data_IF_966401445198
#
_entry.id   IF_966401445198
#
_cell.length_a   1.000
_cell.length_b   1.000
_cell.length_c   1.000
_cell.angle_alpha   90.00
_cell.angle_beta   90.00
_cell.angle_gamma   90.00
#
_symmetry.space_group_name_H-M   'P 1'
#
loop_
_entity.id
_entity.type
_entity.pdbx_description
1 polymer ?
#
# COMPACT_ATOMS: atom_id res chain seq x y z
N UNK A 1 10.07 -3.63 57.97
CA UNK A 1 10.71 -3.28 56.44
C UNK A 1 11.24 -3.94 55.42
N UNK A 2 10.18 -4.45 54.83
CA UNK A 2 10.58 -4.84 53.56
C UNK A 2 9.48 -4.83 52.15
N UNK A 3 9.73 -3.71 51.64
CA UNK A 3 8.43 -2.55 50.88
C UNK A 3 8.55 -3.59 49.35
N UNK A 4 7.45 -4.41 49.12
CA UNK A 4 7.00 -4.82 47.41
C UNK A 4 8.29 -4.05 46.67
N UNK A 5 9.05 -5.69 46.38
CA UNK A 5 9.67 -5.51 44.94
C UNK A 5 9.18 -5.88 43.36
N UNK A 6 8.16 -5.79 43.63
CA UNK A 6 7.64 -6.18 42.51
C UNK A 6 6.99 -5.09 41.27
N UNK A 7 7.51 -3.96 41.39
CA UNK A 7 7.32 -3.03 40.94
C UNK A 7 7.72 -2.34 39.77
N UNK A 8 8.73 -3.46 39.06
CA UNK A 8 9.24 -3.14 37.72
C UNK A 8 10.13 -4.33 36.52
N UNK A 9 8.23 -4.94 36.14
CA UNK A 9 8.86 -5.75 35.19
C UNK A 9 7.65 -5.57 34.41
N UNK A 10 6.35 -4.50 34.15
CA UNK A 10 5.16 -4.70 33.66
C UNK A 10 5.48 -3.26 32.70
N UNK A 11 6.02 -2.91 31.87
CA UNK A 11 6.64 -2.01 30.81
C UNK A 11 7.46 -2.35 29.84
N UNK A 12 7.22 -3.69 29.47
CA UNK A 12 7.71 -3.93 27.74
C UNK A 12 6.18 -4.52 26.87
N UNK A 13 4.99 -3.68 27.04
CA UNK A 13 3.95 -3.43 26.72
C UNK A 13 3.81 -2.43 26.00
N UNK A 14 4.66 -1.57 24.67
CA UNK A 14 3.92 -1.24 23.77
C UNK A 14 4.50 -1.60 22.38
N UNK A 15 4.28 -2.69 21.57
CA UNK A 15 4.69 -3.24 20.39
C UNK A 15 4.87 -2.14 19.65
N UNK A 16 6.51 -2.35 18.95
CA UNK A 16 7.39 -2.09 17.85
C UNK A 16 6.77 -3.62 16.96
N UNK A 17 6.37 -3.65 15.80
CA UNK A 17 5.89 -4.71 14.97
C UNK A 17 4.74 -5.16 15.05
N UNK A 18 3.14 -4.63 14.81
CA UNK A 18 2.50 -5.23 13.96
C UNK A 18 1.70 -3.52 13.60
N UNK A 19 2.30 -3.25 12.65
CA UNK A 19 1.50 -1.82 11.84
C UNK A 19 0.82 -2.96 10.92
N UNK A 20 -0.21 -3.45 11.37
CA UNK A 20 -1.21 -3.59 10.19
C UNK A 20 -1.05 -2.56 9.08
N UNK A 21 -1.04 -2.82 7.71
CA UNK A 21 -0.66 -2.40 6.74
C UNK A 21 -2.12 -1.39 6.70
N UNK A 22 -2.02 -0.54 6.58
CA UNK A 22 -3.93 0.60 6.86
C UNK A 22 -4.06 0.23 5.60
N UNK A 23 -4.97 -0.40 5.02
CA UNK A 23 -5.94 -0.33 3.68
C UNK A 23 -5.92 0.89 2.89
N UNK A 24 -5.36 0.93 1.55
CA UNK A 24 -5.40 1.85 0.79
C UNK A 24 -6.58 2.69 0.75
N UNK A 25 -6.56 4.15 0.94
CA UNK A 25 -8.20 4.45 0.85
C UNK A 25 -7.44 5.46 -0.05
N UNK A 26 -8.95 6.19 -1.31
CA UNK A 26 -9.13 7.12 -2.00
C UNK A 26 -8.82 8.49 -1.06
N UNK A 27 -7.91 9.64 -1.54
CA UNK A 27 -7.47 10.48 -1.01
C UNK A 27 -5.93 10.58 -0.04
N UNK A 28 -5.80 9.65 0.40
CA UNK A 28 -4.42 9.44 0.90
C UNK A 28 -3.37 10.24 -0.07
N UNK A 29 -2.70 10.56 0.87
CA UNK A 29 -1.32 11.24 0.02
C UNK A 29 -0.07 10.10 -0.84
N UNK A 30 0.11 11.00 -1.76
CA UNK A 30 1.11 9.87 -2.33
C UNK A 30 2.55 9.36 -1.48
N UNK A 31 3.27 9.99 -0.71
CA UNK A 31 3.90 9.56 0.57
C UNK A 31 3.40 8.79 1.67
N UNK A 32 2.15 9.14 2.26
CA UNK A 32 1.49 7.78 2.73
C UNK A 32 1.82 6.68 2.54
N UNK A 33 1.29 6.43 0.81
CA UNK A 33 1.27 5.27 0.34
C UNK A 33 2.82 4.62 -0.19
N UNK A 34 3.71 5.05 -0.15
CA UNK A 34 5.09 5.02 -0.31
C UNK A 34 5.62 4.95 0.92
N UNK A 35 5.19 4.55 1.96
CA UNK A 35 5.65 4.24 3.42
C UNK A 35 5.00 3.01 3.55
N UNK A 36 4.03 2.44 3.03
CA UNK A 36 3.32 1.15 3.70
C UNK A 36 3.53 0.28 1.66
N UNK A 37 3.34 0.52 0.57
CA UNK A 37 3.86 0.22 -0.20
C UNK A 37 4.98 0.34 -0.68
N UNK A 38 5.99 0.05 -0.58
CA UNK A 38 7.21 0.01 -0.93
C UNK A 38 7.74 -0.36 -1.74
N UNK A 39 7.23 -1.40 -2.45
CA UNK A 39 7.84 -2.38 -3.30
C UNK A 39 7.19 -2.23 -4.87
N UNK A 40 5.78 -1.04 -4.92
CA UNK A 40 4.82 -0.35 -5.79
C UNK A 40 6.22 0.47 -6.97
N UNK A 41 5.82 -0.37 -8.17
CA UNK A 41 6.36 0.23 -9.09
C UNK A 41 5.68 1.85 -9.64
N UNK A 42 6.84 3.22 -10.35
CA UNK A 42 6.08 4.04 -11.24
C UNK A 42 5.97 3.73 -12.06
N UNK A 43 4.37 3.78 -12.98
CA UNK A 43 4.19 2.97 -14.35
C UNK A 43 4.22 4.32 -15.03
N UNK A 44 3.96 5.53 -14.47
CA UNK A 44 3.25 6.56 -14.86
C UNK A 44 4.07 7.63 -14.81
N UNK A 45 4.36 8.75 -15.46
CA UNK A 45 4.55 9.89 -14.44
C UNK A 45 4.45 10.93 -15.49
N UNK A 46 3.28 12.20 -15.12
CA UNK A 46 2.81 12.94 -16.03
C UNK A 46 2.26 14.62 -15.22
N UNK A 47 2.24 15.48 -16.04
CA UNK A 47 1.82 16.42 -15.04
C UNK A 47 1.15 16.69 -14.71
N UNK A 48 -0.50 15.65 -15.36
CA UNK A 48 -1.86 15.28 -14.95
C UNK A 48 -2.03 13.96 -13.62
N UNK A 49 -1.13 13.44 -13.66
CA UNK A 49 -1.15 11.86 -12.38
C UNK A 49 0.64 10.90 -12.63
N UNK A 50 0.35 10.50 -11.12
CA UNK A 50 1.08 9.66 -11.35
C UNK A 50 0.75 8.68 -11.11
N UNK A 51 0.99 7.18 -11.55
CA UNK A 51 0.54 5.89 -11.71
C UNK A 51 1.65 5.00 -11.02
N UNK A 52 1.28 3.87 -10.29
CA UNK A 52 1.92 3.36 -9.15
C UNK A 52 1.35 1.54 -9.09
N UNK A 53 2.05 0.96 -9.70
CA UNK A 53 1.87 -0.67 -9.75
C UNK A 53 2.59 -1.55 -8.50
N UNK A 54 1.28 -2.14 -7.71
CA UNK A 54 1.80 -2.98 -7.03
C UNK A 54 1.06 -4.29 -7.18
N UNK A 55 1.91 -5.40 -6.80
CA UNK A 55 1.60 -6.84 -6.65
C UNK A 55 1.12 -7.50 -5.48
N UNK A 56 -0.63 -7.72 -5.76
CA UNK A 56 -1.03 -8.06 -4.39
C UNK A 56 -0.91 -9.28 -3.55
N UNK A 57 -0.28 -9.76 -2.75
CA UNK A 57 0.66 -11.13 -2.31
C UNK A 57 -0.53 -11.34 -1.36
N UNK A 58 -1.18 -10.77 -0.96
CA UNK A 58 -2.06 -11.15 -0.21
C UNK A 58 -2.33 -12.96 -0.02
N UNK A 59 -1.95 -12.98 1.18
CA UNK A 59 -1.38 -14.41 1.85
C UNK A 59 -3.16 -15.34 2.10
N UNK A 60 -4.69 -14.61 1.82
CA UNK A 60 -5.18 -15.21 1.92
C UNK A 60 -5.77 -15.55 0.56
N UNK A 61 -5.71 -14.90 -0.38
CA UNK A 61 -6.44 -14.94 -1.86
C UNK A 61 -5.37 -16.17 -2.56
N UNK A 62 -5.48 -17.47 -2.18
CA UNK A 62 -4.57 -18.45 -2.94
C UNK A 62 -5.17 -18.38 -4.84
N UNK A 63 -5.27 -17.01 -5.05
CA UNK A 63 -6.01 -16.67 -6.37
C UNK A 63 -4.55 -15.74 -6.73
N UNK A 64 -4.22 -15.57 -8.10
CA UNK A 64 -2.87 -15.34 -8.67
C UNK A 64 -2.94 -13.93 -8.40
N UNK A 65 -1.76 -13.46 -8.23
CA UNK A 65 -1.48 -12.11 -8.12
C UNK A 65 -1.77 -11.17 -9.09
N UNK A 66 -3.02 -10.41 -8.70
CA UNK A 66 -3.32 -9.50 -9.34
C UNK A 66 -2.83 -8.30 -9.11
N UNK A 67 -2.43 -7.47 -10.60
CA UNK A 67 -1.98 -6.35 -10.59
C UNK A 67 -2.83 -4.71 -10.12
N UNK A 68 -1.97 -4.63 -9.25
CA UNK A 68 -3.18 -3.46 -8.94
C UNK A 68 -2.13 -1.92 -9.44
N UNK A 69 -3.13 -1.16 -9.77
CA UNK A 69 -2.91 0.41 -10.54
C UNK A 69 -3.37 1.84 -9.12
N UNK A 70 -2.36 2.09 -8.72
CA UNK A 70 -2.99 3.33 -7.79
C UNK A 70 -3.04 4.82 -8.46
N UNK A 71 -3.78 5.47 -8.91
CA UNK A 71 -3.62 6.75 -9.46
C UNK A 71 -3.77 7.87 -8.73
N UNK A 72 -2.71 8.94 -8.60
CA UNK A 72 -2.26 10.27 -7.75
C UNK A 72 -2.79 11.12 -8.61
N UNK A 73 -3.47 12.03 -8.25
CA UNK A 73 -3.56 13.62 -9.15
C UNK A 73 -3.57 14.40 -8.01
N UNK A 74 -2.89 15.61 -8.12
CA UNK A 74 -2.29 16.89 -7.07
C UNK A 74 -1.93 16.18 -5.75
N UNK A 75 -0.93 15.08 -5.68
CA UNK A 75 -0.41 14.43 -4.59
C UNK A 75 -1.89 13.60 -3.66
N UNK A 76 -2.69 13.32 -4.57
CA UNK A 76 -3.80 12.35 -3.43
C UNK A 76 -4.31 11.40 -4.29
N UNK A 77 -3.97 10.38 -3.99
CA UNK A 77 -4.96 8.88 -4.59
C UNK A 77 -6.44 8.97 -5.27
N UNK A 78 -6.55 9.24 -5.94
CA UNK A 78 -7.98 9.71 -6.92
C UNK A 78 -8.70 7.83 -7.42
N UNK A 79 -7.81 7.23 -7.84
CA UNK A 79 -8.71 5.36 -8.78
C UNK A 79 -7.82 4.60 -8.03
N UNK A 80 -8.05 3.43 -7.71
CA UNK A 80 -7.66 1.93 -7.81
C UNK A 80 -8.27 1.21 -8.76
N UNK A 81 -7.58 0.63 -9.76
CA UNK A 81 -8.32 -0.39 -10.39
C UNK A 81 -7.10 -1.64 -10.50
N UNK A 82 -7.26 -2.10 -11.55
CA UNK A 82 -6.99 -3.73 -11.92
C UNK A 82 -6.09 -2.91 -13.37
N UNK A 83 -6.15 -2.15 -13.94
CA UNK A 83 -5.63 -1.91 -15.18
C UNK A 83 -6.49 -2.35 -16.02
N UNK A 84 -6.36 -2.38 -17.58
CA UNK A 84 -7.16 -3.05 -18.85
C UNK A 84 -5.83 -4.01 -19.70
N UNK A 85 -6.51 -4.95 -20.05
CA UNK A 85 -5.51 -5.62 -21.08
C UNK A 85 -6.08 -5.05 -22.49
N UNK A 86 -4.74 -4.76 -23.17
CA UNK A 86 -4.73 -3.89 -24.79
C UNK A 86 -4.97 -5.38 -25.37
N UNK A 87 -5.23 -5.25 -26.48
CA UNK A 87 -5.27 -6.44 -27.77
C UNK A 87 -3.53 -7.03 -27.75
N UNK A 88 -3.57 -7.96 -27.37
CA UNK A 88 -1.82 -8.15 -27.43
C UNK A 88 -0.89 -8.11 -26.51
N UNK A 89 -1.34 -7.68 -25.47
CA UNK A 89 -0.82 -7.42 -23.94
C UNK A 89 -0.81 -8.94 -23.64
N UNK A 90 0.85 -8.71 -22.51
CA UNK A 90 1.24 -9.74 -21.99
C UNK A 90 0.49 -9.42 -20.23
N UNK A 91 0.42 -7.97 -20.13
CA UNK A 91 0.29 -7.80 -19.13
C UNK A 91 -1.04 -6.22 -18.99
N UNK A 92 -1.42 -6.28 -17.52
CA UNK A 92 -2.35 -5.34 -17.76
C UNK A 92 -1.70 -3.99 -17.84
N UNK A 93 -1.98 -2.76 -18.03
CA UNK A 93 -1.50 -1.66 -18.54
C UNK A 93 -2.75 -0.33 -17.61
N UNK A 94 -2.18 0.71 -17.22
CA UNK A 94 -2.87 1.39 -16.24
C UNK A 94 -3.79 2.20 -17.46
N UNK A 95 -5.67 2.26 -16.67
CA UNK A 95 -6.73 2.80 -17.45
C UNK A 95 -6.18 4.14 -18.28
N UNK A 96 -6.38 4.19 -19.69
CA UNK A 96 -6.77 5.92 -20.21
C UNK A 96 -7.96 6.61 -19.41
N UNK A 97 -7.51 7.73 -18.60
CA UNK A 97 -8.43 8.81 -17.84
C UNK A 97 -8.17 9.94 -19.29
#
# INVERSE_FOLDING_TARGET
MKKLLIALTIFIATGCGLQRLAPVTIGMTEEQFKLEHKQSLVVEMSAYRTVYKDWDRSPISRVDTIDKFYYFSKGKLTLMDEGFFPKGAKAPVPTPM
#
